data_IF_683807592689
#
_entry.id   IF_683807592689
#
_cell.length_a   1.000
_cell.length_b   1.000
_cell.length_c   1.000
_cell.angle_alpha   90.00
_cell.angle_beta   90.00
_cell.angle_gamma   90.00
#
_symmetry.space_group_name_H-M   'P 1'
#
loop_
_entity.id
_entity.type
_entity.pdbx_description
1 polymer ?
#
# COMPACT_ATOMS: atom_id res chain seq x y z
N UNK A 1 18.15 24.90 48.39
CA UNK A 1 18.19 24.67 47.64
C UNK A 1 16.89 23.99 46.72
N UNK A 2 15.64 24.55 46.20
CA UNK A 2 15.02 23.81 45.33
C UNK A 2 15.22 23.58 43.78
N UNK A 3 14.74 22.14 43.49
CA UNK A 3 15.71 21.60 42.21
C UNK A 3 13.99 21.89 41.75
N UNK A 4 14.82 22.62 40.56
CA UNK A 4 14.09 23.14 39.36
C UNK A 4 13.05 21.37 38.48
N UNK A 5 12.45 21.35 38.44
CA UNK A 5 11.81 19.85 37.91
C UNK A 5 11.28 20.69 36.20
N UNK A 6 12.53 20.86 35.47
CA UNK A 6 11.90 20.45 33.86
C UNK A 6 11.38 19.60 33.35
N UNK A 7 9.84 19.83 33.35
CA UNK A 7 9.40 18.76 32.48
C UNK A 7 9.54 19.11 31.32
N UNK A 8 10.16 18.33 30.35
CA UNK A 8 10.49 18.18 29.19
C UNK A 8 9.19 17.30 28.76
N UNK A 9 8.11 18.59 28.44
CA UNK A 9 6.41 17.97 27.83
C UNK A 9 7.35 17.57 26.68
N UNK A 10 7.39 15.94 26.64
CA UNK A 10 7.35 15.71 24.97
C UNK A 10 5.85 15.95 24.35
N UNK A 11 5.66 17.06 23.28
CA UNK A 11 4.74 17.87 22.85
C UNK A 11 4.70 16.39 21.47
N UNK A 12 3.56 15.27 21.89
CA UNK A 12 3.28 14.48 20.84
C UNK A 12 2.48 15.22 20.00
N UNK A 13 3.44 15.34 18.89
CA UNK A 13 2.25 16.18 17.85
C UNK A 13 1.35 14.88 17.04
N UNK A 14 0.43 15.22 17.43
CA UNK A 14 -1.11 13.95 16.96
C UNK A 14 -0.95 14.27 15.68
N UNK A 15 -0.66 12.93 14.80
CA UNK A 15 -0.14 12.93 13.41
C UNK A 15 -1.90 12.17 13.13
N UNK A 16 -1.86 12.54 11.83
CA UNK A 16 -3.50 12.63 10.86
C UNK A 16 -3.41 11.34 10.57
N UNK A 17 -4.68 10.57 10.95
CA UNK A 17 -5.27 9.17 10.57
C UNK A 17 -5.82 9.14 9.30
N UNK A 18 -5.22 7.89 8.71
CA UNK A 18 -5.11 7.59 7.10
C UNK A 18 -6.08 6.14 7.25
N UNK A 19 -6.26 6.45 5.66
CA UNK A 19 -7.07 5.30 5.36
C UNK A 19 -6.78 4.91 4.21
N UNK A 20 -6.83 3.49 4.12
CA UNK A 20 -5.41 2.87 3.07
C UNK A 20 -6.78 1.84 2.04
N UNK A 21 -6.78 2.27 0.92
CA UNK A 21 -7.60 1.02 -0.37
C UNK A 21 -7.13 0.87 -1.50
N UNK A 22 -6.71 -0.49 -1.23
CA UNK A 22 -5.90 -1.25 -2.50
C UNK A 22 -6.71 -1.37 -3.40
N UNK A 23 -6.71 -1.15 -4.63
CA UNK A 23 -7.67 -1.16 -6.07
C UNK A 23 -7.70 -3.23 -6.46
N UNK A 24 -8.85 -3.33 -6.84
CA UNK A 24 -8.95 -4.61 -7.43
C UNK A 24 -8.71 -4.59 -8.67
N UNK A 25 -7.73 -5.90 -9.66
CA UNK A 25 -7.27 -5.69 -10.71
C UNK A 25 -7.92 -6.62 -11.45
N UNK A 26 -8.49 -6.71 -12.69
CA UNK A 26 -8.94 -7.70 -14.25
C UNK A 26 -7.99 -7.78 -15.26
N UNK A 27 -7.63 -8.67 -15.75
CA UNK A 27 -7.39 -8.93 -16.75
C UNK A 27 -7.16 -10.01 -17.79
N UNK A 28 -6.81 -9.89 -18.57
CA UNK A 28 -5.80 -11.36 -18.80
C UNK A 28 -4.73 -12.34 -18.93
N UNK A 29 -4.58 -13.34 -18.49
CA UNK A 29 -3.52 -14.20 -18.10
C UNK A 29 -2.46 -13.66 -19.27
N UNK A 30 -2.49 -14.20 -20.59
CA UNK A 30 -2.12 -13.60 -21.84
C UNK A 30 -1.51 -11.93 -21.81
N UNK A 31 -0.68 -12.06 -21.36
CA UNK A 31 0.25 -10.55 -21.04
C UNK A 31 -0.13 -10.12 -20.23
N UNK A 32 -0.76 -10.45 -18.99
CA UNK A 32 -0.59 -9.96 -17.26
C UNK A 32 0.49 -9.38 -17.41
N UNK A 33 0.50 -7.84 -16.98
CA UNK A 33 1.25 -6.90 -16.59
C UNK A 33 1.05 -5.22 -15.81
N UNK A 34 -0.73 -5.97 -15.08
CA UNK A 34 -1.01 -4.86 -14.48
C UNK A 34 -0.31 -4.68 -13.01
N UNK A 35 -0.69 -3.01 -12.87
CA UNK A 35 0.04 -2.76 -11.58
C UNK A 35 -0.80 -3.02 -10.42
N UNK A 36 -0.11 -3.20 -9.21
CA UNK A 36 -1.04 -3.45 -7.88
C UNK A 36 -0.68 -1.69 -7.63
N UNK A 37 -2.07 -0.73 -7.10
CA UNK A 37 -2.63 0.26 -6.69
C UNK A 37 -3.21 0.15 -5.65
N UNK A 38 -3.18 1.61 -4.82
CA UNK A 38 -3.79 1.81 -3.66
C UNK A 38 -3.49 3.15 -3.50
N UNK A 39 -5.55 3.69 -2.85
CA UNK A 39 -5.22 4.91 -2.81
C UNK A 39 -5.03 5.27 -1.20
N UNK A 40 -4.62 6.41 -1.03
CA UNK A 40 -3.85 6.28 0.71
C UNK A 40 -4.54 8.08 0.89
N UNK A 41 -5.30 8.02 1.88
CA UNK A 41 -6.53 9.23 2.37
C UNK A 41 -6.31 9.16 3.76
N UNK A 42 -6.40 10.84 3.92
CA UNK A 42 -6.85 11.20 5.38
C UNK A 42 -8.37 10.58 5.53
N UNK A 43 -8.01 10.41 6.94
CA UNK A 43 -9.41 9.11 7.50
C UNK A 43 -10.86 9.94 7.42
N UNK A 44 -10.63 11.07 7.75
CA UNK A 44 -11.17 12.24 8.48
C UNK A 44 -11.99 13.24 7.26
N UNK A 45 -11.05 13.57 6.95
CA UNK A 45 -11.41 14.62 5.41
C UNK A 45 -11.38 13.75 3.92
N UNK A 46 -11.21 12.37 3.58
CA UNK A 46 -10.60 11.98 2.54
C UNK A 46 -10.03 12.75 1.31
N UNK A 47 -8.89 13.52 2.03
CA UNK A 47 -7.96 14.74 1.38
C UNK A 47 -6.85 13.37 0.65
N UNK A 48 -6.66 13.41 0.13
CA UNK A 48 -5.20 12.79 -0.72
C UNK A 48 -4.17 12.74 0.03
N UNK A 49 -3.83 12.03 0.08
CA UNK A 49 -1.76 11.91 0.82
C UNK A 49 -0.98 12.06 0.20
N UNK A 50 -0.31 12.59 -0.43
CA UNK A 50 0.89 12.63 -1.47
C UNK A 50 2.19 12.72 -0.91
N UNK A 51 3.11 12.15 -1.72
CA UNK A 51 4.53 11.60 -0.98
C UNK A 51 4.55 10.88 -0.30
N UNK A 52 3.99 9.71 0.16
CA UNK A 52 4.03 8.88 1.02
C UNK A 52 4.28 7.12 0.54
N UNK A 53 5.25 6.45 0.98
CA UNK A 53 5.44 5.13 0.52
C UNK A 53 3.99 4.31 0.70
N UNK A 54 3.99 3.48 -0.12
CA UNK A 54 2.86 2.21 0.05
C UNK A 54 3.66 0.79 -0.33
N UNK A 55 3.93 0.20 0.35
CA UNK A 55 4.22 -1.28 -0.01
C UNK A 55 3.09 -2.16 0.00
N UNK A 56 3.88 -3.32 -0.86
CA UNK A 56 2.43 -3.81 -2.00
C UNK A 56 3.48 -5.53 -1.76
N UNK A 57 2.70 -6.14 -1.27
CA UNK A 57 2.99 -8.13 -1.16
C UNK A 57 1.89 -8.91 -1.93
N UNK A 58 2.58 -10.01 -2.07
CA UNK A 58 1.58 -11.13 -2.86
C UNK A 58 0.62 -11.91 -1.58
N UNK A 59 -0.74 -12.28 -1.71
CA UNK A 59 -1.10 -12.86 -0.86
C UNK A 59 -0.70 -14.08 -0.85
N UNK A 60 -0.53 -15.31 0.01
CA UNK A 60 -0.69 -16.81 -0.04
C UNK A 60 0.88 -17.05 0.39
N UNK A 61 2.14 -16.14 -0.35
CA UNK A 61 3.26 -16.14 -0.09
C UNK A 61 3.91 -15.24 0.48
N UNK A 62 3.37 -13.89 0.87
CA UNK A 62 3.89 -12.66 1.55
C UNK A 62 5.32 -12.30 1.12
N UNK A 63 5.03 -12.34 -0.27
CA UNK A 63 6.62 -12.11 -1.09
C UNK A 63 6.20 -10.29 -1.34
N UNK A 64 7.26 -9.49 -1.04
CA UNK A 64 7.31 -8.17 -1.44
C UNK A 64 7.33 -8.10 -2.86
N UNK A 65 6.48 -7.14 -3.33
CA UNK A 65 6.16 -7.13 -4.88
C UNK A 65 7.06 -5.97 -5.08
N UNK A 66 7.24 -4.97 -4.36
CA UNK A 66 7.34 -3.77 -4.48
C UNK A 66 6.81 -3.01 -3.51
N UNK A 67 7.03 -1.09 -4.09
CA UNK A 67 6.76 -0.35 -3.17
C UNK A 67 6.49 0.78 -4.23
N UNK A 68 5.44 1.88 -4.10
CA UNK A 68 4.97 3.12 -4.91
C UNK A 68 4.91 4.21 -3.84
N UNK A 69 5.21 5.26 -4.46
CA UNK A 69 5.11 7.13 -3.71
C UNK A 69 3.61 7.62 -4.41
N UNK A 70 2.56 7.37 -3.28
CA UNK A 70 1.47 8.11 -3.88
C UNK A 70 1.86 9.51 -4.47
N UNK A 71 1.05 9.53 -5.58
CA UNK A 71 1.07 10.99 -6.46
C UNK A 71 -0.35 11.82 -5.80
N UNK A 72 -0.14 13.23 -6.70
CA UNK A 72 -1.22 14.52 -6.26
C UNK A 72 -2.29 13.85 -5.95
N UNK A 73 -2.78 12.58 -5.91
CA UNK A 73 -4.56 11.71 -5.87
C UNK A 73 -4.16 10.98 -5.28
N UNK A 74 -3.30 10.52 -4.01
CA UNK A 74 -2.98 9.66 -3.42
C UNK A 74 -3.08 8.47 -3.21
N UNK A 75 -2.43 8.05 -4.99
CA UNK A 75 -1.99 7.10 -5.97
C UNK A 75 -0.93 6.34 -5.70
N UNK A 76 -0.60 5.26 -5.03
CA UNK A 76 0.84 4.62 -5.20
C UNK A 76 0.75 3.32 -5.89
N UNK A 77 1.22 3.35 -6.87
CA UNK A 77 1.41 2.40 -8.58
C UNK A 77 3.00 1.78 -7.92
N UNK A 78 2.22 -0.04 -8.37
CA UNK A 78 3.44 -0.77 -8.09
C UNK A 78 3.79 -1.78 -9.51
N UNK A 79 4.77 -1.55 -10.26
CA UNK A 79 5.17 -2.55 -11.79
C UNK A 79 5.26 -3.96 -11.13
N UNK A 80 4.34 -4.94 -11.12
CA UNK A 80 5.18 -6.02 -10.43
C UNK A 80 5.48 -7.33 -11.48
N UNK A 81 5.12 -6.52 -12.84
CA UNK A 81 5.40 -7.18 -13.84
C UNK A 81 7.01 -7.64 -14.67
N UNK A 82 7.78 -6.70 -13.82
CA UNK A 82 9.22 -6.52 -13.82
C UNK A 82 9.80 -8.04 -13.07
N UNK A 83 9.03 -8.23 -12.24
CA UNK A 83 9.96 -9.53 -10.96
C UNK A 83 9.38 -10.98 -11.14
N UNK A 84 8.39 -11.10 -11.78
CA UNK A 84 7.97 -12.51 -11.89
C UNK A 84 8.79 -13.07 -13.51
N UNK A 85 9.72 -14.02 -12.68
CA UNK A 85 10.99 -14.33 -13.58
C UNK A 85 10.27 -16.29 -13.26
N UNK A 86 9.08 -16.45 -12.62
CA UNK A 86 8.17 -17.59 -12.89
C UNK A 86 6.50 -17.51 -13.20
N UNK A 87 6.39 -17.21 -14.31
CA UNK A 87 4.60 -16.81 -14.67
C UNK A 87 3.86 -17.95 -14.11
N UNK A 88 3.99 -18.94 -13.86
CA UNK A 88 3.12 -19.77 -13.60
C UNK A 88 2.95 -19.95 -12.01
N UNK A 89 4.22 -19.73 -11.35
CA UNK A 89 4.16 -19.30 -10.23
C UNK A 89 3.33 -18.53 -9.30
N UNK A 90 3.32 -17.15 -10.61
CA UNK A 90 2.68 -15.82 -10.21
C UNK A 90 1.22 -15.88 -10.09
N UNK A 91 1.06 -16.32 -11.18
CA UNK A 91 -0.45 -16.70 -11.40
C UNK A 91 -0.81 -17.05 -10.64
N UNK A 92 -1.09 -18.06 -9.98
CA UNK A 92 -1.64 -18.34 -8.03
C UNK A 92 -1.61 -17.65 -7.75
N UNK A 93 -0.61 -16.77 -7.07
CA UNK A 93 -0.33 -15.88 -5.79
C UNK A 93 -1.38 -14.53 -6.54
N UNK A 94 -1.05 -14.31 -7.95
CA UNK A 94 -1.61 -13.08 -8.04
C UNK A 94 -3.44 -13.70 -7.71
N UNK A 95 -3.93 -14.97 -7.86
CA UNK A 95 -5.27 -15.50 -7.88
C UNK A 95 -5.67 -14.80 -6.44
N UNK A 96 -5.10 -15.01 -5.53
CA UNK A 96 -4.86 -14.69 -4.18
C UNK A 96 -4.84 -13.43 -3.63
N UNK A 97 -5.08 -12.32 -4.76
CA UNK A 97 -4.82 -11.23 -4.66
C UNK A 97 -3.63 -10.51 -4.08
N UNK A 98 -3.56 -9.71 -3.48
CA UNK A 98 -2.68 -8.35 -2.94
C UNK A 98 -2.88 -7.65 -1.85
N UNK A 99 -1.90 -7.17 -1.11
CA UNK A 99 -2.20 -6.21 0.08
C UNK A 99 -1.20 -5.24 0.02
N UNK A 100 -2.16 -4.10 0.16
CA UNK A 100 -1.56 -2.64 0.31
C UNK A 100 -1.11 -2.75 1.54
N UNK A 101 0.34 -2.04 2.29
CA UNK A 101 0.75 -1.60 3.68
C UNK A 101 0.92 -0.07 3.15
N UNK A 102 0.60 0.45 4.61
CA UNK A 102 0.92 1.69 4.75
C UNK A 102 1.30 2.06 6.41
N UNK A 103 3.08 1.93 6.32
CA UNK A 103 3.58 2.14 7.83
C UNK A 103 3.22 3.34 8.45
N UNK A 104 2.78 4.39 7.96
CA UNK A 104 3.11 5.98 8.59
C UNK A 104 4.51 6.09 8.59
N UNK A 105 3.98 8.05 8.46
CA UNK A 105 5.01 8.91 8.09
C UNK A 105 5.45 9.79 9.51
N UNK A 106 6.37 10.62 9.28
CA UNK A 106 6.74 11.71 10.33
C UNK A 106 4.61 12.54 10.67
N UNK A 107 4.11 12.89 9.58
CA UNK A 107 2.86 13.31 9.70
C UNK A 107 1.42 12.89 9.76
N UNK A 108 1.84 11.32 9.09
CA UNK A 108 0.71 10.71 9.21
C UNK A 108 0.76 9.30 10.05
N UNK A 109 -0.32 8.59 10.31
CA UNK A 109 -0.71 7.52 11.51
C UNK A 109 -0.57 6.12 10.40
N UNK A 110 0.41 5.18 10.62
CA UNK A 110 -0.29 4.04 9.55
C UNK A 110 -1.81 3.35 9.15
N UNK A 111 -1.79 2.94 8.33
CA UNK A 111 -3.47 2.38 8.14
C UNK A 111 -3.80 1.26 8.52
N UNK A 112 -4.64 0.48 8.23
CA UNK A 112 -4.91 -0.74 7.99
C UNK A 112 -5.04 -1.50 7.16
N UNK A 113 -4.15 -2.67 6.91
CA UNK A 113 -3.47 -3.00 5.13
C UNK A 113 -5.03 -3.31 4.84
N UNK A 114 -4.85 -3.22 3.82
CA UNK A 114 -6.22 -3.18 2.25
C UNK A 114 -5.50 -4.30 1.11
N UNK A 115 -6.50 -5.10 1.02
CA UNK A 115 -6.94 -6.74 0.01
C UNK A 115 -6.79 -5.84 -1.42
N UNK A 116 -6.32 -6.49 -2.25
CA UNK A 116 -6.59 -5.63 -4.22
C UNK A 116 -6.87 -7.38 -4.25
N UNK A 117 -8.23 -7.36 -4.56
CA UNK A 117 -8.37 -8.77 -5.48
C UNK A 117 -7.83 -8.93 -6.76
N UNK A 118 -7.45 -9.95 -7.50
CA UNK A 118 -6.77 -10.15 -8.94
C UNK A 118 -8.17 -10.77 -9.51
N UNK A 119 -8.90 -10.86 -10.61
CA UNK A 119 -9.25 -11.61 -11.10
C UNK A 119 -8.77 -11.70 -12.84
N UNK A 120 -8.11 -12.99 -12.56
CA UNK A 120 -7.27 -13.14 -14.23
C UNK A 120 -7.99 -14.41 -14.57
N UNK A 121 -8.57 -13.63 -16.08
CA UNK A 121 -9.51 -14.07 -16.89
C UNK A 121 -8.26 -14.99 -17.85
N UNK A 122 -8.57 -16.33 -18.24
CA UNK A 122 -8.09 -17.23 -19.12
C UNK A 122 -8.14 -16.61 -20.67
N UNK A 123 -7.00 -16.97 -21.52
CA UNK A 123 -6.99 -16.52 -22.92
C UNK A 123 -7.71 -17.48 -23.54
N UNK A 124 -8.63 -17.04 -24.71
CA UNK A 124 -9.45 -17.58 -25.67
C UNK A 124 -8.48 -18.21 -26.56
#
# INVERSE_FOLDING_TARGET
MSPVIRHSDAQTTTKIKTALEAENISGHIAGFRDKARAHLREAMTSKPVVGETVEFYLNGSDDYLGSGVTNGQGIASCESGGHITRLQESIQAWQEGYTAKYLGGEKYEPAPDSIGNVNLIPGL
#
